data_IF_188984522926
#
_entry.id   IF_188984522926
#
_cell.length_a   1.000
_cell.length_b   1.000
_cell.length_c   1.000
_cell.angle_alpha   90.00
_cell.angle_beta   90.00
_cell.angle_gamma   90.00
#
_symmetry.space_group_name_H-M   'P 1'
#
loop_
_entity.id
_entity.type
_entity.pdbx_description
1 polymer ?
#
# COMPACT_ATOMS: atom_id res chain seq x y z
N UNK A 1 7.76 -14.81 6.25
CA UNK A 1 8.12 -13.55 6.71
C UNK A 1 9.66 -13.53 7.61
N UNK A 2 10.51 -12.61 7.60
CA UNK A 2 11.38 -12.72 8.51
C UNK A 2 10.95 -11.01 8.66
N UNK A 3 11.66 -10.29 10.29
CA UNK A 3 11.90 -9.16 11.08
C UNK A 3 11.53 -8.36 10.40
N UNK A 4 12.79 -7.96 9.24
CA UNK A 4 12.37 -7.18 8.11
C UNK A 4 11.35 -6.80 7.06
N UNK A 5 10.97 -8.18 6.69
CA UNK A 5 9.67 -7.79 5.88
C UNK A 5 8.65 -7.32 6.88
N UNK A 6 8.27 -8.18 8.39
CA UNK A 6 7.45 -7.96 9.22
C UNK A 6 7.51 -6.17 9.37
N UNK A 7 8.92 -5.88 9.71
CA UNK A 7 8.77 -4.28 9.84
C UNK A 7 8.38 -3.19 8.74
N UNK A 8 8.69 -4.08 7.15
CA UNK A 8 8.08 -2.94 6.19
C UNK A 8 6.47 -3.14 5.84
N UNK A 9 5.85 -4.25 6.44
CA UNK A 9 4.72 -4.54 6.47
C UNK A 9 4.03 -3.82 7.22
N UNK A 10 4.73 -3.98 8.36
CA UNK A 10 4.08 -2.41 9.74
C UNK A 10 3.83 -1.17 9.26
N UNK A 11 5.00 -0.63 8.37
CA UNK A 11 5.36 0.86 7.77
C UNK A 11 3.82 0.92 6.77
N UNK A 12 3.92 -0.28 5.98
CA UNK A 12 2.78 0.13 5.06
C UNK A 12 1.63 0.04 5.48
N UNK A 13 1.20 -0.39 6.17
CA UNK A 13 -0.03 -0.79 7.11
C UNK A 13 0.02 0.52 8.07
N UNK A 14 0.55 1.49 8.57
CA UNK A 14 0.82 2.50 9.00
C UNK A 14 0.39 3.70 7.91
N UNK A 15 1.26 3.42 6.55
CA UNK A 15 1.20 4.67 5.60
C UNK A 15 -0.09 4.27 4.86
N UNK A 16 -0.75 3.64 4.94
CA UNK A 16 -2.29 2.83 4.56
C UNK A 16 -3.48 3.27 5.17
N UNK A 17 -3.37 3.04 6.57
CA UNK A 17 -3.91 3.73 7.70
C UNK A 17 -4.65 5.45 7.62
N UNK A 18 -3.25 6.12 7.12
CA UNK A 18 -3.77 7.50 7.11
C UNK A 18 -3.85 8.27 8.33
N UNK A 19 -4.63 9.39 8.12
CA UNK A 19 -5.10 9.89 9.47
C UNK A 19 -6.72 8.84 10.24
N UNK A 20 -6.71 8.02 9.74
CA UNK A 20 -7.68 7.36 10.45
C UNK A 20 -7.51 6.26 11.34
N UNK A 21 -8.82 6.29 12.37
CA UNK A 21 -8.59 5.64 13.56
C UNK A 21 -7.98 4.17 12.94
N UNK A 22 -7.19 3.76 14.06
CA UNK A 22 -6.88 2.53 13.67
C UNK A 22 -8.19 0.62 13.53
N UNK A 23 -9.45 1.04 14.30
CA UNK A 23 -10.57 0.63 14.77
C UNK A 23 -11.17 0.87 12.96
N UNK A 24 -11.30 1.96 12.49
CA UNK A 24 -11.64 2.54 11.02
C UNK A 24 -10.92 1.92 9.84
N UNK A 25 -9.83 1.18 10.25
CA UNK A 25 -9.05 1.02 8.92
C UNK A 25 -8.94 -0.52 9.24
N UNK A 26 -9.24 -1.03 10.28
CA UNK A 26 -9.28 -2.59 10.78
C UNK A 26 -10.87 -2.62 9.93
N UNK A 27 -12.07 -2.33 10.21
CA UNK A 27 -13.38 -2.31 9.39
C UNK A 27 -13.32 -2.21 8.04
N UNK A 28 -12.65 -0.94 7.60
CA UNK A 28 -12.02 -0.92 6.13
C UNK A 28 -11.54 -2.58 5.49
N UNK A 29 -10.72 -2.90 6.23
CA UNK A 29 -9.42 -3.95 5.54
C UNK A 29 -10.22 -5.11 5.74
N UNK A 30 -11.26 -4.94 6.31
CA UNK A 30 -12.12 -6.56 6.47
C UNK A 30 -11.42 -7.26 7.99
N UNK A 31 -10.96 -6.58 8.85
CA UNK A 31 -9.66 -7.14 9.83
C UNK A 31 -10.07 -7.12 11.41
N UNK A 32 -9.54 -7.69 12.48
CA UNK A 32 -10.09 -7.85 13.65
C UNK A 32 -9.38 -6.13 14.26
N UNK A 33 -9.51 -5.35 14.69
CA UNK A 33 -8.71 -4.37 15.21
C UNK A 33 -7.50 -5.11 16.07
N UNK A 34 -7.75 -6.31 17.07
CA UNK A 34 -6.77 -7.02 17.49
C UNK A 34 -5.57 -7.41 16.99
N UNK A 35 -5.98 -8.25 15.60
CA UNK A 35 -4.84 -8.82 14.56
C UNK A 35 -4.53 -7.63 13.91
N UNK A 36 -5.05 -6.42 13.38
CA UNK A 36 -4.15 -5.54 12.55
C UNK A 36 -3.09 -4.80 13.86
N UNK A 37 -3.98 -4.08 15.01
CA UNK A 37 -2.70 -4.31 16.02
C UNK A 37 -1.34 -4.91 16.44
N UNK A 38 -1.58 -6.25 16.15
CA UNK A 38 -0.61 -7.28 16.41
C UNK A 38 0.36 -7.35 15.38
N UNK A 39 0.00 -6.76 13.92
CA UNK A 39 0.48 -6.85 12.55
C UNK A 39 1.29 -5.55 13.10
N UNK A 40 0.75 -4.29 12.95
CA UNK A 40 1.33 -3.02 13.13
C UNK A 40 2.91 -3.18 14.24
N UNK A 41 2.48 -3.51 15.59
CA UNK A 41 3.45 -3.70 16.73
C UNK A 41 4.29 -4.92 16.23
N UNK A 42 4.15 -5.26 14.98
CA UNK A 42 5.16 -6.42 14.92
C UNK A 42 5.18 -7.85 15.93
N UNK A 43 3.94 -8.17 16.25
CA UNK A 43 4.02 -9.09 17.55
C UNK A 43 3.53 -10.47 17.36
N UNK A 44 2.84 -10.91 15.75
CA UNK A 44 2.32 -11.84 15.00
C UNK A 44 2.38 -11.48 13.53
N UNK A 45 2.73 -12.37 12.92
CA UNK A 45 2.44 -12.31 11.13
C UNK A 45 1.17 -12.28 10.69
N UNK A 46 0.75 -11.80 9.91
CA UNK A 46 -0.41 -12.13 9.32
C UNK A 46 -0.80 -13.38 8.46
N UNK A 47 -1.51 -14.01 8.71
CA UNK A 47 -1.67 -15.40 7.83
C UNK A 47 -1.95 -15.14 6.19
N UNK A 48 -1.83 -15.74 5.36
CA UNK A 48 -2.23 -15.47 4.24
C UNK A 48 -3.27 -15.19 3.78
N UNK A 49 -4.76 -15.69 4.47
CA UNK A 49 -5.98 -14.82 4.02
C UNK A 49 -6.18 -13.51 4.49
N UNK A 50 -4.70 -12.83 5.78
CA UNK A 50 -4.71 -11.80 6.07
C UNK A 50 -4.16 -10.66 4.90
N UNK A 51 -2.87 -11.21 4.21
CA UNK A 51 -2.09 -10.72 3.29
C UNK A 51 -3.13 -10.82 1.77
N UNK A 52 -3.83 -11.18 1.78
CA UNK A 52 -5.11 -10.93 0.57
C UNK A 52 -5.93 -10.03 1.29
N UNK A 53 -6.25 -9.71 2.22
CA UNK A 53 -7.46 -9.02 2.39
C UNK A 53 -6.63 -7.60 2.49
N UNK A 54 -5.07 -7.13 2.73
CA UNK A 54 -4.02 -6.06 2.94
C UNK A 54 -4.06 -5.64 1.15
N UNK A 55 -3.83 -7.35 0.02
CA UNK A 55 -3.58 -6.84 -1.47
C UNK A 55 -4.84 -6.33 -2.13
N UNK A 56 -6.07 -7.17 -1.67
CA UNK A 56 -7.22 -6.67 -2.14
C UNK A 56 -7.61 -5.00 -1.82
N UNK A 57 -7.59 -4.82 -0.71
CA UNK A 57 -7.36 -3.11 0.04
C UNK A 57 -6.50 -2.45 -1.04
N UNK A 58 -5.56 -2.75 -1.10
CA UNK A 58 -4.43 -1.70 -1.87
C UNK A 58 -4.82 -2.29 -3.67
N UNK A 59 -5.30 -2.70 -3.85
CA UNK A 59 -6.11 -3.51 -5.64
C UNK A 59 -5.03 -3.68 -5.93
N UNK A 60 -4.12 -4.76 -5.30
CA UNK A 60 -2.94 -5.31 -6.17
C UNK A 60 -3.16 -6.86 -5.46
N UNK A 61 -2.25 -7.30 -6.55
CA UNK A 61 -2.30 -8.78 -6.65
C UNK A 61 -1.12 -9.08 -5.37
N UNK A 62 -1.77 -10.22 -4.99
CA UNK A 62 -0.53 -10.79 -3.74
C UNK A 62 0.82 -11.24 -3.72
N UNK A 63 1.36 -11.29 -4.92
CA UNK A 63 2.65 -11.07 -5.00
C UNK A 63 2.87 -9.69 -5.57
N UNK A 64 2.71 -9.26 -6.01
CA UNK A 64 2.70 -7.98 -5.95
C UNK A 64 2.80 -7.23 -4.29
N UNK A 65 2.35 -7.24 -4.02
CA UNK A 65 2.20 -6.74 -1.68
C UNK A 65 3.56 -7.51 -1.22
N UNK A 66 3.68 -8.99 -2.25
CA UNK A 66 4.99 -9.78 -1.65
C UNK A 66 6.55 -9.04 -2.04
N UNK A 67 6.14 -8.61 -3.59
CA UNK A 67 7.46 -7.98 -3.69
C UNK A 67 7.89 -6.30 -3.10
N UNK A 68 6.93 -5.88 -2.79
CA UNK A 68 6.57 -4.35 -1.74
C UNK A 68 7.02 -5.30 -0.45
N UNK A 69 6.88 -5.85 0.43
CA UNK A 69 7.22 -6.30 1.95
C UNK A 69 8.80 -7.24 1.46
N UNK A 70 9.40 -7.62 0.61
CA UNK A 70 10.50 -8.45 -0.05
C UNK A 70 11.31 -7.14 0.02
N UNK A 71 11.23 -5.97 -0.98
CA UNK A 71 12.38 -5.33 -2.18
C UNK A 71 12.63 -4.54 -0.63
N UNK A 72 14.32 -4.36 -0.44
CA UNK A 72 14.78 -3.35 0.63
C UNK A 72 15.13 -1.93 0.35
N UNK A 73 14.44 -1.46 -1.19
CA UNK A 73 15.14 -0.67 -1.86
C UNK A 73 13.46 -0.23 -2.24
N UNK A 74 12.52 -0.53 -2.04
CA UNK A 74 11.27 0.27 -2.04
C UNK A 74 10.89 0.92 -0.93
N UNK A 75 11.23 2.08 -0.86
CA UNK A 75 11.09 3.21 -0.08
C UNK A 75 9.49 3.68 -0.60
N UNK A 76 8.68 3.11 0.74
CA UNK A 76 7.17 3.82 0.44
C UNK A 76 6.72 5.25 0.53
N UNK A 77 8.10 6.12 0.59
CA UNK A 77 8.61 7.77 0.25
C UNK A 77 8.02 7.74 -0.64
N UNK A 78 8.14 7.25 -1.95
CA UNK A 78 7.70 7.83 -3.20
C UNK A 78 6.18 8.88 -2.99
N UNK A 79 5.45 8.42 -2.52
CA UNK A 79 4.41 9.41 -2.43
C UNK A 79 4.60 10.19 -1.52
N UNK A 80 5.98 10.52 -0.10
CA UNK A 80 6.47 11.02 0.27
C UNK A 80 6.98 12.52 -0.83
N UNK A 81 8.15 12.28 -1.42
CA UNK A 81 8.63 12.36 -2.76
C UNK A 81 8.01 13.39 -3.97
N UNK A 82 6.90 12.93 -3.83
CA UNK A 82 5.56 13.38 -5.07
C UNK A 82 5.53 14.70 -4.19
N UNK A 83 4.93 15.74 -5.41
CA UNK A 83 5.15 17.05 -5.31
C UNK A 83 3.46 16.82 -5.23
N UNK A 84 2.76 17.80 -4.55
CA UNK A 84 1.36 18.06 -3.44
C UNK A 84 0.11 17.46 -4.54
N UNK A 85 0.31 18.49 -5.63
CA UNK A 85 -0.58 17.78 -7.11
C UNK A 85 -0.09 16.22 -7.55
N UNK A 86 0.68 15.55 -7.22
CA UNK A 86 0.94 14.41 -7.68
C UNK A 86 0.21 13.61 -6.79
N UNK A 87 0.50 13.67 -5.11
CA UNK A 87 0.01 13.00 -4.49
C UNK A 87 -1.89 13.18 -4.02
N UNK A 88 -2.41 14.70 -4.60
CA UNK A 88 -3.54 14.42 -5.23
C UNK A 88 -4.44 13.97 -6.18
N UNK A 89 -3.54 13.67 -7.31
CA UNK A 89 -4.05 12.57 -8.30
C UNK A 89 -3.65 11.28 -8.07
N UNK A 90 -2.68 10.90 -7.21
CA UNK A 90 -2.77 9.74 -6.89
C UNK A 90 -4.05 8.44 -6.53
N UNK A 91 -4.96 8.61 -5.70
CA UNK A 91 -6.12 8.34 -5.79
C UNK A 91 -7.05 7.82 -6.71
N UNK A 92 -7.20 8.69 -7.94
CA UNK A 92 -7.48 8.81 -8.73
C UNK A 92 -7.00 7.70 -10.13
N UNK A 93 -5.41 7.69 -9.70
CA UNK A 93 -4.61 6.77 -10.85
C UNK A 93 -4.61 5.77 -10.62
N UNK A 94 -4.61 5.07 -9.13
CA UNK A 94 -4.71 3.90 -9.03
C UNK A 94 -5.59 2.91 -8.85
N UNK A 95 -6.76 3.79 -9.20
CA UNK A 95 -7.84 2.96 -9.62
C UNK A 95 -8.01 3.05 -11.43
N UNK A 96 -7.14 3.02 -11.92
CA UNK A 96 -7.35 2.80 -13.69
C UNK A 96 -7.12 1.86 -13.66
N UNK A 97 -7.89 1.61 -15.25
CA UNK A 97 -7.41 -0.26 -15.75
C UNK A 97 -5.86 0.72 -16.28
N UNK A 98 -5.15 -0.61 -16.39
CA UNK A 98 -3.87 -0.65 -17.14
C UNK A 98 -3.94 0.43 -18.41
N UNK A 99 -4.81 -0.15 -19.14
CA UNK A 99 -4.71 0.99 -20.54
C UNK A 99 -4.94 2.42 -20.47
N UNK A 100 -5.56 2.44 -19.12
CA UNK A 100 -5.84 4.10 -19.31
C UNK A 100 -4.78 4.74 -18.52
N UNK A 101 -4.11 4.12 -17.29
CA UNK A 101 -3.02 4.27 -17.18
C UNK A 101 -1.48 4.63 -18.41
N UNK A 102 -1.15 3.61 -18.68
CA UNK A 102 -0.62 3.92 -20.08
C UNK A 102 -0.77 5.06 -20.94
N UNK A 103 -1.87 5.70 -20.91
CA UNK A 103 -2.54 6.84 -21.73
C UNK A 103 -2.23 8.01 -21.10
N UNK A 104 -2.46 7.76 -19.63
CA UNK A 104 -1.82 8.87 -18.31
C UNK A 104 0.00 9.25 -18.51
N UNK A 105 0.33 7.99 -18.42
CA UNK A 105 1.99 7.62 -18.70
C UNK A 105 2.27 8.90 -19.52
N UNK A 106 1.95 8.24 -20.69
CA UNK A 106 1.98 9.32 -22.48
C UNK A 106 1.72 10.20 -22.14
N UNK A 107 0.90 11.27 -22.03
CA UNK A 107 0.69 12.58 -22.08
C UNK A 107 1.67 13.23 -21.07
N UNK A 108 2.20 12.47 -19.61
CA UNK A 108 2.72 13.51 -19.01
C UNK A 108 4.33 13.36 -19.22
N UNK A 109 4.76 11.90 -20.33
CA UNK A 109 5.90 12.28 -21.25
C UNK A 109 6.11 12.88 -22.03
N UNK A 110 4.76 13.19 -22.89
CA UNK A 110 5.09 14.09 -23.94
C UNK A 110 4.51 15.74 -23.42
N UNK A 111 4.26 16.16 -22.17
CA UNK A 111 4.50 17.50 -22.00
C UNK A 111 5.42 17.75 -21.19
N UNK A 112 6.54 16.87 -21.01
CA UNK A 112 7.59 17.39 -20.01
C UNK A 112 8.72 17.16 -21.23
N UNK A 113 8.81 17.00 -22.67
CA UNK A 113 9.51 17.50 -23.76
C UNK A 113 9.66 18.94 -24.44
#
# INVERSE_FOLDING_TARGET
MNDEELDRLSKLLMDLKGDKSLRQFAEELGSSYYALRTWIHKKNIPTPQNLEKISNYMRIELNELFSIIKDKNLNNNFLKELPDNAKEAYPYLINLPKEEKLKVAQKILNECV
#
